data_IF_906514153913
#
_entry.id   IF_906514153913
#
_cell.length_a   1.000
_cell.length_b   1.000
_cell.length_c   1.000
_cell.angle_alpha   90.00
_cell.angle_beta   90.00
_cell.angle_gamma   90.00
#
_symmetry.space_group_name_H-M   'P 1'
#
loop_
_entity.id
_entity.type
_entity.pdbx_description
1 polymer ?
#
# COMPACT_ATOMS: atom_id res chain seq x y z
N UNK A 1 12.78 -20.12 11.03
CA UNK A 1 11.85 -19.84 9.97
C UNK A 1 13.04 -19.24 8.80
N UNK A 2 12.94 -19.48 7.67
CA UNK A 2 13.67 -18.50 6.79
C UNK A 2 12.46 -17.27 6.90
N UNK A 3 12.81 -15.93 6.75
CA UNK A 3 12.18 -14.67 7.04
C UNK A 3 11.60 -14.04 6.15
N UNK A 4 10.25 -14.19 6.09
CA UNK A 4 9.57 -13.46 4.84
C UNK A 4 10.12 -12.23 4.33
N UNK A 5 9.78 -12.12 3.11
CA UNK A 5 10.36 -10.59 2.72
C UNK A 5 9.78 -9.58 3.03
N UNK A 6 10.74 -8.51 3.82
CA UNK A 6 9.77 -7.63 4.77
C UNK A 6 10.85 -6.06 3.72
N UNK A 7 9.39 -5.49 3.47
CA UNK A 7 9.73 -4.39 2.63
C UNK A 7 9.77 -3.19 3.58
N UNK A 8 10.06 -1.52 3.03
CA UNK A 8 9.95 -0.40 4.20
C UNK A 8 9.04 0.53 3.41
N UNK A 9 7.77 0.75 3.52
CA UNK A 9 7.50 1.92 2.51
C UNK A 9 7.61 2.95 2.85
N UNK A 10 8.43 3.85 1.64
CA UNK A 10 8.58 5.09 1.43
C UNK A 10 7.37 6.16 2.19
N UNK A 11 6.19 6.40 2.88
CA UNK A 11 5.50 6.92 3.60
C UNK A 11 6.10 6.84 5.36
N UNK A 12 6.80 5.82 5.47
CA UNK A 12 7.79 5.70 6.64
C UNK A 12 8.66 6.97 6.89
N UNK A 13 9.48 7.14 5.90
CA UNK A 13 10.61 8.33 5.42
C UNK A 13 10.17 9.31 4.89
N UNK A 14 9.01 10.19 5.15
CA UNK A 14 8.54 11.13 3.86
C UNK A 14 9.64 12.32 3.84
N UNK A 15 10.23 12.92 4.55
CA UNK A 15 11.50 13.73 4.73
C UNK A 15 12.76 13.15 3.94
N UNK A 16 12.41 12.07 3.92
CA UNK A 16 13.92 11.66 2.92
C UNK A 16 13.41 11.61 0.95
N UNK A 17 14.33 11.93 0.44
CA UNK A 17 14.31 11.87 -1.20
C UNK A 17 14.94 10.40 -1.19
N UNK A 18 13.68 10.16 -2.77
CA UNK A 18 14.17 8.45 -2.85
C UNK A 18 15.46 7.25 -2.97
N UNK A 19 16.64 8.80 -3.10
CA UNK A 19 17.51 8.17 -3.32
C UNK A 19 18.18 7.25 -1.64
N UNK A 20 18.35 8.67 -0.73
CA UNK A 20 18.20 8.27 1.01
C UNK A 20 17.71 7.69 1.26
N UNK A 21 16.57 7.41 1.03
CA UNK A 21 15.79 6.90 1.61
C UNK A 21 15.67 5.09 1.08
N UNK A 22 15.89 4.69 0.18
CA UNK A 22 16.85 3.70 -0.67
C UNK A 22 18.09 3.16 0.16
N UNK A 23 18.91 4.00 0.71
CA UNK A 23 19.93 3.59 1.16
C UNK A 23 19.99 3.17 2.14
N UNK A 24 18.88 4.31 3.18
CA UNK A 24 17.76 3.96 4.63
C UNK A 24 17.61 2.77 4.66
N UNK A 25 16.75 2.46 3.76
CA UNK A 25 16.22 0.62 3.83
C UNK A 25 17.30 -0.57 3.58
N UNK A 26 18.25 -0.40 3.02
CA UNK A 26 19.66 -1.35 3.10
C UNK A 26 20.41 -1.35 3.95
N UNK A 27 20.95 -0.14 4.65
CA UNK A 27 21.10 -0.17 6.16
C UNK A 27 19.95 -0.47 7.19
N UNK A 28 18.88 -0.63 7.17
CA UNK A 28 17.96 -1.78 7.98
C UNK A 28 17.53 -3.03 7.60
N UNK A 29 18.85 -2.93 6.87
CA UNK A 29 18.88 -5.13 6.05
C UNK A 29 17.65 -5.05 5.48
N UNK A 30 16.38 -4.37 4.99
CA UNK A 30 15.14 -4.73 4.53
C UNK A 30 15.08 -5.64 3.01
N UNK A 31 14.43 -6.70 2.72
CA UNK A 31 14.91 -7.12 1.44
C UNK A 31 13.93 -6.45 0.21
N UNK A 32 13.29 -5.08 0.63
CA UNK A 32 13.07 -4.25 -0.52
C UNK A 32 11.98 -3.13 0.13
N UNK A 33 11.79 -2.83 -0.89
CA UNK A 33 10.96 -1.14 -0.42
C UNK A 33 9.32 -1.14 -1.38
N UNK A 34 8.48 -0.13 -1.02
CA UNK A 34 7.60 0.41 -1.47
C UNK A 34 8.13 1.89 -2.26
N UNK A 35 7.94 2.39 -3.37
CA UNK A 35 8.07 3.53 -3.54
C UNK A 35 6.85 4.40 -4.15
N UNK A 36 6.76 5.88 -3.68
CA UNK A 36 5.51 6.56 -3.97
C UNK A 36 6.10 7.13 -5.60
N UNK A 37 5.35 7.35 -6.05
CA UNK A 37 5.11 7.70 -7.52
C UNK A 37 5.89 9.25 -7.65
N UNK A 38 5.10 9.79 -6.43
CA UNK A 38 5.30 11.50 -6.39
C UNK A 38 6.90 11.86 -6.00
N UNK A 39 7.06 11.31 -5.10
CA UNK A 39 8.25 11.19 -4.82
C UNK A 39 9.53 10.61 -5.57
N UNK A 40 9.44 9.47 -6.58
CA UNK A 40 10.28 9.24 -7.72
C UNK A 40 10.06 10.28 -8.69
N UNK A 41 8.99 11.19 -8.70
CA UNK A 41 8.94 12.30 -9.66
C UNK A 41 9.66 13.73 -9.55
N UNK A 42 9.69 13.54 -7.90
CA UNK A 42 10.25 14.88 -7.44
C UNK A 42 11.89 14.51 -7.44
N UNK A 43 12.47 13.11 -7.28
CA UNK A 43 13.85 12.60 -7.06
C UNK A 43 14.37 13.06 -8.87
N UNK A 44 13.27 13.20 -9.58
CA UNK A 44 14.53 13.10 -11.25
C UNK A 44 14.02 14.84 -11.66
N UNK A 45 15.68 14.66 -11.70
CA UNK A 45 16.19 15.85 -12.71
C UNK A 45 16.70 16.11 -14.00
N UNK A 46 17.24 17.00 -14.08
CA UNK A 46 18.02 17.36 -15.11
C UNK A 46 19.59 16.52 -14.77
N UNK A 47 20.02 15.86 -13.31
CA UNK A 47 20.84 15.24 -13.26
C UNK A 47 20.82 13.87 -12.00
N UNK A 48 19.84 13.92 -12.12
CA UNK A 48 18.87 12.20 -11.82
C UNK A 48 18.14 12.09 -12.64
N UNK A 49 18.39 10.84 -13.29
CA UNK A 49 17.13 9.91 -14.12
C UNK A 49 16.86 8.54 -13.20
N UNK A 50 15.57 8.28 -14.06
CA UNK A 50 15.06 7.17 -12.90
C UNK A 50 16.14 5.92 -13.03
N UNK A 51 16.89 5.79 -14.34
CA UNK A 51 18.39 4.84 -14.29
C UNK A 51 19.35 4.92 -12.89
N UNK A 52 19.41 6.00 -12.31
CA UNK A 52 20.14 5.90 -11.30
C UNK A 52 19.43 5.34 -10.47
N UNK A 53 18.58 5.59 -9.87
CA UNK A 53 17.62 5.34 -8.73
C UNK A 53 17.26 3.88 -8.86
N UNK A 54 17.41 3.15 -10.13
CA UNK A 54 17.51 1.80 -10.53
C UNK A 54 18.76 1.24 -10.00
N UNK A 55 20.16 1.97 -10.52
CA UNK A 55 20.65 1.49 -10.22
C UNK A 55 21.66 1.22 -8.75
N UNK A 56 21.16 2.31 -8.09
CA UNK A 56 21.29 2.20 -6.44
C UNK A 56 20.39 1.17 -5.69
N UNK A 57 19.58 0.86 -6.24
CA UNK A 57 18.41 -0.30 -5.67
C UNK A 57 19.25 -1.65 -5.88
N UNK A 58 19.89 -1.52 -7.04
CA UNK A 58 20.75 -3.13 -7.92
C UNK A 58 21.95 -2.98 -7.15
N UNK A 59 22.38 -1.73 -6.90
CA UNK A 59 24.03 -1.67 -6.03
C UNK A 59 23.57 -2.40 -4.46
N UNK A 60 22.57 -2.18 -4.23
CA UNK A 60 22.23 -2.35 -2.56
C UNK A 60 21.24 -3.67 -2.73
N UNK A 61 21.08 -4.67 -3.69
CA UNK A 61 19.93 -5.75 -3.76
C UNK A 61 18.80 -5.35 -3.22
N UNK A 62 18.31 -4.55 -3.46
CA UNK A 62 16.57 -3.90 -2.87
C UNK A 62 15.85 -4.26 -3.88
N UNK A 63 14.86 -5.19 -3.75
CA UNK A 63 13.83 -5.24 -4.89
C UNK A 63 12.88 -4.42 -4.58
N UNK A 64 12.18 -3.35 -5.42
CA UNK A 64 10.89 -2.79 -5.38
C UNK A 64 9.49 -3.63 -5.49
N UNK A 65 9.25 -3.29 -4.26
CA UNK A 65 7.86 -4.75 -4.02
C UNK A 65 6.40 -4.30 -4.71
N UNK A 66 6.45 -2.66 -4.60
CA UNK A 66 5.39 -2.07 -4.93
C UNK A 66 5.29 -0.10 -5.72
N UNK A 67 4.59 -0.25 -6.36
CA UNK A 67 4.68 1.38 -6.73
C UNK A 67 3.26 1.87 -6.31
N UNK A 68 3.25 2.95 -5.38
CA UNK A 68 2.24 3.40 -4.79
C UNK A 68 2.51 5.13 -5.25
N UNK A 69 1.43 5.85 -5.45
CA UNK A 69 -0.17 5.38 -4.73
C UNK A 69 -0.89 6.02 -5.87
N UNK A 70 -1.43 5.58 -6.73
CA UNK A 70 -3.05 5.55 -7.34
C UNK A 70 -4.46 6.03 -6.76
N UNK A 71 -4.34 7.27 -6.36
CA UNK A 71 -5.44 7.66 -5.59
C UNK A 71 -6.55 8.48 -6.16
N UNK A 72 -8.14 8.50 -5.80
CA UNK A 72 -9.23 9.84 -6.19
C UNK A 72 -9.20 9.11 -7.17
N UNK A 73 -9.25 8.23 -7.90
CA UNK A 73 -9.86 7.64 -9.00
C UNK A 73 -11.23 6.92 -9.07
N UNK A 74 -12.06 6.51 -8.32
CA UNK A 74 -13.56 6.16 -8.14
C UNK A 74 -14.49 6.93 -7.98
N UNK A 75 -14.55 8.34 -7.51
CA UNK A 75 -15.35 9.01 -7.10
C UNK A 75 -15.06 11.03 -8.13
N UNK A 76 -13.69 10.99 -8.85
CA UNK A 76 -13.06 11.86 -9.63
C UNK A 76 -14.10 12.50 -10.48
N UNK A 77 -13.87 13.30 -11.22
CA UNK A 77 -15.01 13.76 -12.79
C UNK A 77 -14.65 13.07 -13.41
N UNK A 78 -15.82 12.63 -14.68
CA UNK A 78 -15.12 11.92 -15.84
C UNK A 78 -13.81 12.15 -16.82
N UNK A 79 -14.00 13.45 -16.35
CA UNK A 79 -12.75 14.39 -17.36
C UNK A 79 -11.39 14.17 -16.48
N UNK A 80 -11.55 14.52 -15.38
CA UNK A 80 -10.21 14.13 -14.30
C UNK A 80 -9.86 12.57 -14.36
N UNK A 81 -10.66 11.63 -14.56
CA UNK A 81 -10.17 10.71 -14.42
C UNK A 81 -9.57 10.17 -15.94
N UNK A 82 -9.97 10.73 -16.97
CA UNK A 82 -9.33 10.44 -18.19
C UNK A 82 -8.52 11.33 -18.45
N UNK A 83 -8.39 12.50 -17.98
CA UNK A 83 -6.64 13.51 -18.40
C UNK A 83 -6.00 13.63 -17.13
N UNK A 84 -6.33 12.81 -15.86
CA UNK A 84 -5.05 12.55 -15.49
C UNK A 84 -5.05 11.26 -14.03
N UNK A 85 -5.76 10.85 -13.86
CA UNK A 85 -5.95 9.36 -13.60
C UNK A 85 -5.39 8.54 -14.33
N UNK A 86 -6.11 8.64 -15.33
CA UNK A 86 -4.95 7.14 -16.93
C UNK A 86 -4.21 7.61 -17.11
N UNK A 87 -3.66 9.41 -16.90
CA UNK A 87 -2.31 9.51 -17.41
C UNK A 87 -0.84 8.98 -15.86
N UNK A 88 -1.95 9.54 -14.53
CA UNK A 88 -0.94 9.13 -13.69
C UNK A 88 -0.90 7.29 -13.33
N UNK A 89 -1.68 6.94 -13.76
CA UNK A 89 -1.66 4.96 -14.44
C UNK A 89 -0.65 4.94 -15.15
N UNK A 90 -0.57 5.18 -16.41
CA UNK A 90 0.38 5.01 -17.48
C UNK A 90 1.75 5.53 -16.94
N UNK A 91 2.14 6.86 -16.02
CA UNK A 91 3.27 7.27 -15.18
C UNK A 91 3.69 6.25 -14.33
N UNK A 92 2.52 5.07 -13.49
CA UNK A 92 3.22 4.51 -12.41
C UNK A 92 3.35 2.79 -13.39
N UNK A 93 2.77 2.72 -14.26
CA UNK A 93 2.91 1.56 -15.27
C UNK A 93 4.49 1.74 -15.75
N UNK A 94 5.08 2.97 -16.39
CA UNK A 94 6.29 3.04 -16.77
C UNK A 94 7.47 3.03 -15.56
N UNK A 95 7.16 3.53 -14.67
CA UNK A 95 8.14 3.54 -13.65
C UNK A 95 8.10 1.94 -12.87
N UNK A 96 6.96 0.99 -13.16
CA UNK A 96 6.66 -0.40 -12.39
C UNK A 96 7.79 -1.20 -13.80
N UNK A 97 7.40 -0.67 -14.67
CA UNK A 97 8.87 -1.20 -15.79
C UNK A 97 10.28 -0.97 -15.09
N UNK A 98 10.08 0.40 -15.14
CA UNK A 98 11.60 0.57 -15.07
C UNK A 98 12.45 0.39 -13.72
N UNK A 99 11.49 -0.13 -12.70
CA UNK A 99 11.55 -0.70 -11.50
C UNK A 99 11.51 -2.17 -11.18
N UNK A 100 11.31 -3.10 -12.45
CA UNK A 100 11.16 -4.25 -12.04
C UNK A 100 9.95 -4.90 -11.00
N UNK A 101 8.90 -3.90 -10.99
CA UNK A 101 8.15 -4.18 -9.81
C UNK A 101 6.72 -4.66 -10.51
N UNK A 102 5.96 -5.97 -10.05
CA UNK A 102 4.90 -6.23 -11.16
C UNK A 102 3.64 -6.21 -9.76
N UNK A 103 3.81 -4.65 -9.03
CA UNK A 103 2.46 -5.01 -8.37
C UNK A 103 2.18 -3.10 -8.10
N UNK A 104 1.19 -2.71 -8.48
CA UNK A 104 0.69 -1.05 -8.02
C UNK A 104 -0.06 -0.78 -7.49
N UNK A 105 -0.16 -0.62 -6.27
CA UNK A 105 -1.39 -0.21 -5.14
C UNK A 105 -2.43 1.37 -5.16
N UNK A 106 -3.18 0.93 -5.16
CA UNK A 106 -4.25 2.08 -6.17
C UNK A 106 -5.46 2.02 -4.31
N UNK A 107 -5.83 3.31 -4.26
CA UNK A 107 -6.49 3.68 -3.10
C UNK A 107 -8.10 4.70 -3.85
N UNK A 108 -9.35 3.76 -2.70
CA UNK A 108 -10.63 4.81 -3.51
C UNK A 108 -9.99 6.39 -3.22
N UNK A 109 -11.63 6.83 -3.78
CA UNK A 109 -11.32 8.35 -3.03
C UNK A 109 -11.92 8.54 -2.25
N UNK A 110 -10.86 9.90 -1.83
CA UNK A 110 -11.04 10.49 -0.59
C UNK A 110 -11.87 11.84 -0.67
N UNK A 111 -13.19 12.25 -0.47
CA UNK A 111 -13.84 13.26 -0.33
C UNK A 111 -13.27 14.41 0.80
N UNK A 112 -13.10 16.05 0.94
CA UNK A 112 -12.54 17.16 1.67
C UNK A 112 -13.57 16.61 2.64
N UNK A 113 -14.58 16.72 2.73
CA UNK A 113 -15.94 16.66 3.75
C UNK A 113 -16.15 14.98 3.57
N UNK A 114 -16.52 14.59 4.80
CA UNK A 114 -17.14 13.38 5.08
C UNK A 114 -18.66 13.68 4.66
N UNK A 115 -19.30 14.46 4.52
CA UNK A 115 -20.62 14.92 5.06
C UNK A 115 -20.87 14.91 3.40
N UNK A 116 -20.39 15.19 2.63
CA UNK A 116 -20.39 15.08 0.73
C UNK A 116 -20.66 13.40 -0.02
N UNK A 117 -19.82 12.51 1.34
CA UNK A 117 -19.96 10.97 0.81
C UNK A 117 -21.71 10.82 1.27
N UNK A 118 -22.54 11.47 2.41
CA UNK A 118 -23.47 10.70 2.52
C UNK A 118 -24.57 11.45 1.83
N UNK A 119 -24.19 12.26 0.86
CA UNK A 119 -25.18 12.66 0.08
C UNK A 119 -25.14 11.77 -1.51
N UNK A 120 -23.92 10.71 -1.35
CA UNK A 120 -23.46 9.35 -2.85
C UNK A 120 -24.36 8.75 -2.22
N UNK A 121 -25.46 8.15 -2.48
CA UNK A 121 -25.54 6.33 -2.02
C UNK A 121 -24.57 5.48 -2.47
N UNK A 122 -24.14 4.35 -1.61
CA UNK A 122 -23.40 3.74 -1.75
C UNK A 122 -23.29 2.68 -2.70
N UNK A 123 -24.39 2.52 -3.04
CA UNK A 123 -24.72 1.22 -4.38
C UNK A 123 -23.94 2.53 -5.90
N UNK A 124 -24.17 3.28 -5.48
CA UNK A 124 -23.54 4.26 -6.88
C UNK A 124 -22.29 4.62 -6.97
N UNK A 125 -21.47 4.58 -5.55
CA UNK A 125 -20.13 4.43 -4.83
C UNK A 125 -19.49 3.09 -5.48
N UNK A 126 -19.98 2.26 -5.22
CA UNK A 126 -19.60 0.65 -5.56
C UNK A 126 -19.65 0.12 -7.00
N UNK A 127 -20.37 0.99 -7.76
CA UNK A 127 -20.57 0.72 -9.22
C UNK A 127 -19.92 1.59 -9.52
N UNK A 128 -19.30 2.80 -9.42
CA UNK A 128 -18.33 3.69 -9.85
C UNK A 128 -17.40 3.43 -9.85
N UNK A 129 -16.62 2.59 -8.52
CA UNK A 129 -15.16 2.09 -8.17
C UNK A 129 -15.01 0.90 -9.03
N UNK A 130 -16.29 -0.01 -8.90
CA UNK A 130 -15.80 -1.48 -9.64
C UNK A 130 -15.58 -0.97 -10.95
N UNK A 131 -16.77 -0.41 -12.02
CA UNK A 131 -16.18 0.11 -13.25
C UNK A 131 -14.50 0.52 -13.56
N UNK A 132 -14.64 1.53 -12.80
CA UNK A 132 -13.02 2.33 -12.97
C UNK A 132 -11.97 1.15 -12.29
N UNK A 133 -12.29 0.54 -11.73
CA UNK A 133 -11.40 -0.80 -11.47
C UNK A 133 -10.82 -1.95 -12.27
N UNK A 134 -12.35 -1.93 -13.04
CA UNK A 134 -12.21 -2.87 -14.10
C UNK A 134 -11.25 -2.33 -15.46
N UNK A 135 -11.73 -0.88 -16.16
CA UNK A 135 -10.48 -0.42 -16.91
C UNK A 135 -9.40 -0.03 -16.45
N UNK A 136 -8.74 0.48 -15.26
CA UNK A 136 -7.39 0.55 -14.30
C UNK A 136 -6.97 -1.45 -15.07
N UNK A 137 -7.58 -1.91 -13.98
CA UNK A 137 -7.12 -3.71 -14.37
C UNK A 137 -6.83 -4.04 -15.39
N UNK A 138 -7.85 -3.77 -16.83
CA UNK A 138 -7.55 -4.11 -17.65
C UNK A 138 -6.17 -3.12 -18.70
N UNK A 139 -5.63 -2.26 -18.28
CA UNK A 139 -4.66 -1.37 -18.75
C UNK A 139 -3.60 -2.07 -18.04
N UNK A 140 -3.31 -2.47 -16.70
CA UNK A 140 -1.67 -2.58 -16.30
C UNK A 140 -1.95 -3.67 -16.71
N UNK A 141 -2.80 -4.99 -16.77
CA UNK A 141 -2.90 -6.26 -16.98
C UNK A 141 -1.93 -6.60 -18.58
N UNK A 142 -2.38 -5.58 -19.42
CA UNK A 142 -1.46 -5.67 -20.62
C UNK A 142 0.18 -5.55 -20.52
N UNK A 143 0.35 -5.02 -19.45
CA UNK A 143 1.68 -5.15 -18.86
C UNK A 143 2.22 -5.75 -17.70
N UNK A 144 1.68 -6.71 -17.59
CA UNK A 144 1.75 -8.03 -16.66
C UNK A 144 1.92 -6.91 -15.14
N UNK A 145 1.17 -6.44 -15.25
CA UNK A 145 1.21 -5.50 -13.77
C UNK A 145 -0.25 -5.56 -12.92
N UNK A 146 -0.06 -6.35 -11.47
CA UNK A 146 -0.70 -6.61 -10.32
C UNK A 146 -1.15 -5.20 -9.38
N UNK A 147 -2.80 -5.08 -9.24
CA UNK A 147 -3.24 -3.95 -8.45
C UNK A 147 -3.81 -4.67 -7.26
N UNK A 148 -2.97 -3.70 -6.38
CA UNK A 148 -3.57 -4.02 -5.06
C UNK A 148 -4.52 -2.92 -4.74
N UNK A 149 -5.48 -3.42 -4.38
CA UNK A 149 -6.29 -2.23 -4.23
C UNK A 149 -6.61 -1.82 -2.87
N UNK A 150 -6.38 -1.33 -1.90
CA UNK A 150 -6.05 -1.08 -0.53
C UNK A 150 -7.67 0.05 -0.29
N UNK A 151 -8.61 -0.87 0.85
CA UNK A 151 -9.55 0.73 1.70
C UNK A 151 -8.84 1.28 2.52
N UNK A 152 -9.23 2.38 2.54
CA UNK A 152 -8.77 3.20 3.39
C UNK A 152 -10.12 3.91 4.85
N UNK A 153 -9.91 3.46 5.60
CA UNK A 153 -10.44 3.64 7.08
C UNK A 153 -10.50 4.86 7.85
N UNK A 154 -10.02 5.92 6.62
CA UNK A 154 -11.02 7.50 6.97
C UNK A 154 -12.44 7.32 6.74
N UNK A 155 -12.88 8.21 7.69
CA UNK A 155 -14.36 8.62 7.03
C UNK A 155 -14.25 9.39 5.81
N UNK A 156 -13.38 10.11 5.14
CA UNK A 156 -13.62 10.55 4.00
C UNK A 156 -13.58 9.19 2.64
N UNK A 157 -13.02 8.24 3.01
CA UNK A 157 -12.92 7.93 1.98
C UNK A 157 -14.47 7.11 1.79
N UNK A 158 -14.54 6.71 -0.12
CA UNK A 158 -15.51 6.15 -0.34
C UNK A 158 -15.78 4.86 -0.53
N UNK A 159 -14.68 3.60 -0.05
CA UNK A 159 -14.44 2.64 0.43
C UNK A 159 -13.62 2.60 1.61
N UNK A 160 -14.20 2.56 2.32
CA UNK A 160 -13.77 2.93 4.00
C UNK A 160 -13.62 1.28 4.93
N UNK A 161 -14.15 0.71 4.58
CA UNK A 161 -14.03 -0.84 5.09
C UNK A 161 -13.65 -2.33 4.20
N UNK A 162 -13.27 -3.83 4.77
CA UNK A 162 -13.10 -4.46 3.70
C UNK A 162 -14.21 -5.19 3.18
N UNK A 163 -15.71 -4.86 3.80
CA UNK A 163 -17.13 -5.60 3.62
C UNK A 163 -17.23 -4.99 2.06
N UNK A 164 -16.87 -3.85 1.96
CA UNK A 164 -17.24 -2.73 0.76
C UNK A 164 -15.99 -2.88 -0.44
N UNK A 165 -15.14 -3.30 -0.02
CA UNK A 165 -13.76 -3.29 -0.68
C UNK A 165 -14.21 -4.63 -1.57
N UNK A 166 -14.82 -6.09 -0.65
CA UNK A 166 -15.30 -7.24 -1.40
C UNK A 166 -16.24 -6.83 -2.10
N UNK A 167 -17.63 -6.58 -1.62
CA UNK A 167 -18.37 -5.39 -2.68
C UNK A 167 -18.13 -4.91 -3.87
N UNK A 168 -16.95 -4.64 -3.78
CA UNK A 168 -16.51 -3.64 -5.35
C UNK A 168 -15.84 -4.15 -5.93
N UNK A 169 -14.42 -5.45 -5.49
CA UNK A 169 -13.91 -6.36 -5.92
C UNK A 169 -14.63 -7.94 -6.40
N UNK A 170 -15.48 -8.24 -6.01
CA UNK A 170 -15.99 -10.04 -6.22
C UNK A 170 -16.75 -9.45 -7.60
N UNK A 171 -17.35 -8.86 -8.02
CA UNK A 171 -17.92 -8.77 -9.55
C UNK A 171 -16.23 -8.55 -10.71
N UNK A 172 -15.16 -8.69 -10.44
CA UNK A 172 -14.16 -8.09 -10.81
C UNK A 172 -13.46 -10.15 -10.51
N UNK A 173 -14.24 -10.81 -10.01
CA UNK A 173 -13.10 -11.99 -9.26
C UNK A 173 -12.24 -12.89 -10.56
N UNK A 174 -12.75 -12.72 -11.66
CA UNK A 174 -12.16 -13.35 -12.67
C UNK A 174 -10.76 -12.43 -13.51
N UNK A 175 -10.60 -11.05 -12.62
CA UNK A 175 -9.31 -10.67 -12.95
C UNK A 175 -8.17 -10.89 -12.28
N UNK A 176 -7.58 -11.98 -12.52
CA UNK A 176 -6.18 -12.74 -11.71
C UNK A 176 -5.69 -11.15 -11.15
N UNK A 177 -5.22 -10.62 -12.07
CA UNK A 177 -4.03 -9.00 -11.23
C UNK A 177 -4.64 -8.27 -10.31
N UNK A 178 -5.99 -8.43 -10.14
CA UNK A 178 -6.61 -7.34 -9.14
C UNK A 178 -6.90 -8.37 -7.64
N UNK A 179 -6.16 -7.72 -7.14
CA UNK A 179 -6.75 -8.22 -5.46
C UNK A 179 -6.34 -6.98 -4.26
N UNK A 180 -6.08 -7.27 -3.16
CA UNK A 180 -6.11 -6.73 -2.03
C UNK A 180 -4.56 -6.37 -1.21
N UNK A 181 -4.81 -5.03 -0.99
CA UNK A 181 -3.72 -4.80 -0.12
C UNK A 181 -4.44 -4.56 1.37
N UNK A 182 -3.69 -5.76 2.37
CA UNK A 182 -4.41 -5.12 3.73
C UNK A 182 -3.40 -4.56 4.30
N UNK A 183 -3.70 -3.12 4.86
CA UNK A 183 -2.94 -2.18 5.96
C UNK A 183 -3.29 -3.18 6.73
N UNK A 184 -2.95 -3.41 8.41
CA UNK A 184 -3.04 -3.47 9.86
C UNK A 184 -3.48 -2.27 10.46
N UNK A 185 -3.26 -1.11 10.03
CA UNK A 185 -3.86 -0.06 10.37
C UNK A 185 -5.57 0.01 9.83
N UNK A 186 -5.79 -0.35 8.85
CA UNK A 186 -7.11 -0.32 8.26
C UNK A 186 -7.71 -1.11 9.20
N UNK A 187 -7.67 -2.65 9.27
CA UNK A 187 -7.90 -3.59 10.00
C UNK A 187 -8.78 -2.90 11.06
N UNK A 188 -7.49 -2.45 11.78
CA UNK A 188 -7.51 -2.15 13.53
C UNK A 188 -8.83 -0.87 13.63
N UNK A 189 -8.67 -0.06 12.54
CA UNK A 189 -9.28 1.30 12.73
C UNK A 189 -11.04 0.77 12.57
N UNK A 190 -11.21 -0.10 12.00
CA UNK A 190 -12.70 -0.90 11.45
C UNK A 190 -13.07 -1.89 12.65
N UNK A 191 -12.64 -2.39 13.31
CA UNK A 191 -12.08 -3.25 13.99
C UNK A 191 -12.62 -4.61 13.59
N UNK A 192 -11.95 -5.14 12.61
CA UNK A 192 -12.00 -6.29 11.57
C UNK A 192 -11.38 -7.23 12.04
N UNK A 193 -12.29 -8.17 11.89
CA UNK A 193 -11.33 -9.48 12.15
C UNK A 193 -11.08 -10.40 11.36
N UNK A 194 -9.68 -10.43 11.37
CA UNK A 194 -8.61 -10.59 10.33
C UNK A 194 -9.66 -12.43 9.84
N UNK A 195 -10.23 -12.93 10.38
CA UNK A 195 -10.76 -14.38 10.05
C UNK A 195 -11.58 -13.91 8.61
N UNK A 196 -11.94 -12.75 8.34
CA UNK A 196 -12.61 -12.24 6.98
C UNK A 196 -11.59 -12.64 6.19
N UNK A 197 -10.27 -12.68 6.42
CA UNK A 197 -9.69 -12.68 5.10
C UNK A 197 -9.51 -13.72 4.69
N UNK A 198 -10.20 -14.70 5.41
CA UNK A 198 -10.63 -16.22 4.21
C UNK A 198 -10.92 -16.31 3.81
N UNK A 199 -11.92 -15.81 2.89
CA UNK A 199 -12.88 -15.24 1.88
C UNK A 199 -11.92 -14.67 0.56
N UNK A 200 -11.02 -13.81 1.08
CA UNK A 200 -9.87 -13.30 -0.56
C UNK A 200 -8.29 -13.59 0.17
N UNK A 201 -7.82 -14.59 0.20
CA UNK A 201 -6.47 -15.35 1.20
C UNK A 201 -5.55 -15.21 -0.15
N UNK A 202 -6.48 -15.71 -1.30
CA UNK A 202 -5.78 -16.15 -2.48
C UNK A 202 -5.46 -14.78 -3.33
N UNK A 203 -5.92 -13.67 -3.35
CA UNK A 203 -6.22 -12.27 -3.69
C UNK A 203 -5.18 -11.67 -2.73
N UNK A 204 -4.44 -12.17 -1.35
CA UNK A 204 -3.83 -11.33 -1.13
C UNK A 204 -2.47 -10.75 -1.50
N UNK A 205 -1.97 -9.72 -2.15
CA UNK A 205 -0.74 -9.66 -2.82
C UNK A 205 -0.05 -9.00 -2.02
N UNK A 206 0.07 -7.99 -1.02
CA UNK A 206 0.70 -6.97 0.35
C UNK A 206 0.12 -6.79 1.31
N UNK A 207 0.75 -7.38 2.50
CA UNK A 207 0.31 -6.74 3.94
C UNK A 207 1.11 -5.54 4.32
N UNK A 208 0.82 -4.13 4.63
CA UNK A 208 1.49 -3.90 5.15
C UNK A 208 1.11 -3.40 6.99
N UNK A 209 2.44 -3.27 7.76
CA UNK A 209 2.58 -3.96 8.86
C UNK A 209 2.40 -2.52 9.87
N UNK A 210 1.88 -2.08 10.81
CA UNK A 210 1.48 -0.82 11.52
C UNK A 210 1.01 -1.38 12.82
N UNK A 211 1.11 -0.82 14.22
CA UNK A 211 0.66 -0.64 15.54
C UNK A 211 0.48 0.89 15.50
N UNK A 212 -0.40 0.39 16.42
CA UNK A 212 -1.66 1.91 17.26
C UNK A 212 -2.37 1.89 18.17
N UNK A 213 -2.20 2.54 19.28
CA UNK A 213 -3.10 2.82 20.40
C UNK A 213 -4.56 2.79 20.20
N UNK A 214 -5.37 2.40 20.75
CA UNK A 214 -6.94 2.25 20.73
C UNK A 214 -7.44 3.08 22.20
N UNK A 215 -7.93 4.07 21.40
CA UNK A 215 -8.43 5.16 22.41
C UNK A 215 -8.05 6.39 22.66
N UNK A 216 -8.64 7.66 22.47
CA UNK A 216 -8.16 8.99 22.87
C UNK A 216 -8.15 9.57 21.27
N UNK A 217 -8.84 10.57 21.09
CA UNK A 217 -8.90 11.64 19.61
C UNK A 217 -7.02 12.45 19.24
N UNK A 218 -6.18 11.18 19.98
CA UNK A 218 -4.71 11.66 19.65
C UNK A 218 -4.08 10.96 18.05
N UNK A 219 -3.85 12.47 17.46
CA UNK A 219 -2.84 11.76 16.53
C UNK A 219 -2.36 10.87 16.03
N UNK A 220 -3.14 10.11 14.51
CA UNK A 220 -3.05 8.58 14.73
C UNK A 220 -1.49 8.26 13.77
N UNK A 221 -0.79 8.12 14.62
CA UNK A 221 0.56 7.95 14.84
C UNK A 221 0.97 6.76 14.32
N UNK A 222 1.17 6.54 13.23
CA UNK A 222 1.64 4.71 12.84
C UNK A 222 3.07 4.55 13.37
N UNK A 223 2.80 3.43 14.39
CA UNK A 223 3.64 2.72 15.39
C UNK A 223 4.19 1.85 14.73
N UNK A 224 5.78 1.41 15.62
CA UNK A 224 5.99 -0.14 14.75
C UNK A 224 5.60 -1.01 15.60
N UNK A 225 5.28 -2.20 14.23
CA UNK A 225 4.69 -3.54 15.59
C UNK A 225 5.26 -3.85 16.61
N UNK A 226 4.16 -3.77 17.23
CA UNK A 226 4.67 -4.83 18.61
C UNK A 226 4.70 -3.44 19.85
N UNK A 227 3.93 -2.29 19.51
CA UNK A 227 4.54 -0.92 20.43
C UNK A 227 3.09 -0.12 20.33
N UNK A 228 2.00 -1.03 19.71
CA UNK A 228 0.67 -0.67 20.46
C UNK A 228 -0.14 -1.91 20.91
N UNK A 229 -1.63 -1.96 20.63
CA UNK A 229 -2.36 -2.60 20.34
C UNK A 229 -2.70 -3.54 20.23
N UNK A 230 -2.30 -3.86 18.62
CA UNK A 230 -2.57 -4.83 17.20
C UNK A 230 -2.05 -6.15 18.02
N UNK A 231 -2.73 -7.20 17.62
CA UNK A 231 -2.62 -8.41 18.47
C UNK A 231 -1.97 -9.16 17.23
N UNK A 232 -0.43 -8.92 16.92
CA UNK A 232 0.41 -9.56 15.83
C UNK A 232 0.56 -10.83 15.91
N UNK A 233 0.50 -11.42 17.43
CA UNK A 233 0.79 -12.77 18.00
C UNK A 233 -0.01 -13.72 16.80
N UNK A 234 -1.28 -13.23 16.79
CA UNK A 234 -2.82 -13.53 16.44
C UNK A 234 -2.69 -14.04 15.26
N UNK A 235 -2.66 -12.71 15.09
CA UNK A 235 -2.65 -12.22 13.33
C UNK A 235 -1.19 -13.40 12.30
N UNK A 236 -0.37 -13.67 12.97
CA UNK A 236 0.88 -14.20 12.50
C UNK A 236 0.43 -15.42 12.45
N UNK A 237 -0.01 -16.18 13.97
CA UNK A 237 -0.38 -17.22 13.67
C UNK A 237 -1.41 -17.17 12.90
N UNK A 238 -2.63 -16.64 12.77
CA UNK A 238 -3.69 -16.75 11.39
C UNK A 238 -2.97 -16.66 10.07
N UNK A 239 -1.62 -15.70 9.39
CA UNK A 239 -1.34 -15.74 8.15
C UNK A 239 -0.43 -16.94 8.31
N UNK A 240 -0.17 -17.91 9.17
CA UNK A 240 0.39 -19.03 8.69
C UNK A 240 -0.66 -20.28 8.76
N UNK A 241 -1.86 -20.29 9.02
CA UNK A 241 -3.00 -21.28 8.92
C UNK A 241 -3.37 -20.94 7.38
N UNK A 242 -3.77 -19.51 6.67
CA UNK A 242 -3.76 -19.30 5.64
C UNK A 242 -2.66 -20.10 4.86
N UNK A 243 -1.37 -19.86 5.22
CA UNK A 243 -0.40 -20.36 4.00
C UNK A 243 -0.19 -19.13 3.27
N UNK A 244 -0.67 -17.43 4.00
CA UNK A 244 0.17 -16.63 3.45
C UNK A 244 1.86 -16.82 3.47
N UNK A 245 2.15 -16.14 1.72
CA UNK A 245 3.27 -16.24 1.38
C UNK A 245 4.19 -14.86 0.67
N UNK A 246 3.58 -13.96 0.69
CA UNK A 246 3.51 -12.65 0.05
C UNK A 246 4.66 -11.87 0.85
N UNK A 247 4.88 -10.85 0.61
CA UNK A 247 6.04 -10.03 1.37
C UNK A 247 4.85 -9.21 2.63
N UNK A 248 5.26 -8.83 3.02
CA UNK A 248 5.23 -7.45 3.91
C UNK A 248 5.75 -6.34 3.75
N UNK A 249 5.53 -5.71 4.55
CA UNK A 249 5.83 -4.07 4.52
C UNK A 249 5.41 -2.86 5.90
N UNK A 250 6.66 -2.40 5.73
CA UNK A 250 6.71 -1.41 7.17
C UNK A 250 5.93 0.25 6.81
N UNK A 251 4.98 0.46 7.16
CA UNK A 251 4.02 1.83 6.89
C UNK A 251 4.07 2.66 8.50
N UNK A 252 4.63 3.23 8.90
CA UNK A 252 4.65 4.29 10.31
C UNK A 252 4.97 5.18 9.97
N UNK A 253 4.19 6.63 11.07
CA UNK A 253 4.40 7.80 10.76
C UNK A 253 5.33 8.58 12.10
N UNK A 254 5.44 7.75 13.55
CA UNK A 254 5.65 8.44 14.69
C UNK A 254 7.22 8.70 14.33
N UNK A 255 7.90 7.90 13.58
CA UNK A 255 9.54 7.63 13.96
C UNK A 255 9.93 9.08 12.68
N UNK A 256 11.41 9.44 12.88
CA UNK A 256 12.14 9.94 12.44
C UNK A 256 13.39 8.57 11.50
N UNK A 257 13.38 8.74 10.86
CA UNK A 257 13.90 7.92 9.69
C UNK A 257 15.61 7.98 10.27
N UNK A 258 16.16 7.75 11.25
CA UNK A 258 17.55 7.53 11.95
C UNK A 258 18.01 6.45 12.48
N UNK A 259 19.27 6.26 13.53
CA UNK A 259 20.06 5.13 13.46
C UNK A 259 19.47 4.76 14.30
N UNK A 260 18.53 5.26 15.36
CA UNK A 260 17.93 4.83 16.32
C UNK A 260 16.26 3.87 15.89
N UNK A 261 16.06 4.17 14.63
CA UNK A 261 14.79 3.53 14.06
C UNK A 261 15.34 2.36 13.23
N UNK A 262 16.66 2.78 13.16
CA UNK A 262 17.58 0.80 12.29
C UNK A 262 17.53 0.03 13.46
N UNK A 263 17.81 0.98 14.92
CA UNK A 263 18.03 -0.47 15.81
C UNK A 263 16.99 -0.91 16.49
N UNK A 264 15.81 -0.06 16.27
CA UNK A 264 14.48 -0.42 16.43
C UNK A 264 13.84 -1.99 15.77
N UNK A 265 14.13 -1.40 14.19
CA UNK A 265 13.76 -2.41 13.30
C UNK A 265 14.32 -4.02 13.43
N UNK A 266 16.31 -3.39 14.03
CA UNK A 266 16.50 -5.04 14.49
C UNK A 266 16.30 -5.65 15.56
N UNK A 267 15.56 -4.77 16.56
CA UNK A 267 14.90 -5.61 17.56
C UNK A 267 13.69 -6.30 17.45
N UNK A 268 12.65 -5.50 16.60
CA UNK A 268 11.89 -5.91 15.97
C UNK A 268 11.50 -7.31 15.56
N UNK A 269 12.58 -7.24 14.22
CA UNK A 269 12.26 -8.58 13.30
C UNK A 269 13.57 -9.16 13.72
N UNK A 270 14.69 -9.24 14.04
CA UNK A 270 15.21 -10.25 15.19
C UNK A 270 14.27 -11.34 15.98
N UNK A 271 13.79 -10.99 16.16
CA UNK A 271 12.46 -12.34 16.64
C UNK A 271 11.50 -12.95 15.85
N UNK A 272 11.39 -12.34 14.96
CA UNK A 272 9.64 -12.71 14.19
C UNK A 272 10.53 -13.89 13.14
#
# INVERSE_FOLDING_TARGET
>A
MKFKPIALNQNTCEKLNSTSFIKFSHKCKFNGVELNVEHIQQAISDEIKIKDLFDVLNAYNLKVYSIFLLDDFSLSSDNTYKLEVLKKLELIINYSHEFESNLMIIRPSSLENFTDLDLIPQWKINRRTTQRLEDISKMAYKEDINIGFEYCSEKTSSISNLNDAKKVLKPLESQENLGYLIDTFNLAKNNTNFNQLDEIKEYLFLIRLTDYVRGFNSNLERLLPGEGDFNFSSFYSYLRKIKYSKPFSIEISKYECSEKLQEKFYHVFKNM
#
